data_IF_314550086164
#
_entry.id   IF_314550086164
#
_cell.length_a   1.000
_cell.length_b   1.000
_cell.length_c   1.000
_cell.angle_alpha   90.00
_cell.angle_beta   90.00
_cell.angle_gamma   90.00
#
_symmetry.space_group_name_H-M   'P 1'
#
loop_
_entity.id
_entity.type
_entity.pdbx_description
1 polymer ?
#
# COMPACT_ATOMS: atom_id res chain seq x y z
N UNK A 1 8.96 0.53 -12.49
CA UNK A 1 7.95 1.11 -12.61
C UNK A 1 7.60 2.58 -11.17
N UNK A 2 7.05 3.85 -11.95
CA UNK A 2 7.15 4.95 -10.74
C UNK A 2 5.79 4.54 -10.25
N UNK A 3 6.03 4.89 -8.71
CA UNK A 3 4.87 5.29 -7.53
C UNK A 3 3.77 5.90 -8.48
N UNK A 4 3.94 6.60 -8.86
CA UNK A 4 2.51 7.03 -9.87
C UNK A 4 2.27 6.47 -11.20
N UNK A 5 2.43 5.14 -11.12
CA UNK A 5 2.03 4.64 -12.41
C UNK A 5 0.78 3.72 -11.77
N UNK A 6 0.88 3.29 -10.52
CA UNK A 6 0.02 2.47 -9.57
C UNK A 6 -1.14 3.04 -9.18
N UNK A 7 -1.53 4.50 -9.57
CA UNK A 7 -2.89 5.12 -9.09
C UNK A 7 -3.31 4.39 -9.79
N UNK A 8 -3.61 4.39 -11.18
CA UNK A 8 -4.84 3.33 -12.05
C UNK A 8 -4.00 2.32 -12.15
N UNK A 9 -3.39 1.05 -11.18
CA UNK A 9 -2.86 -0.06 -11.31
C UNK A 9 -4.76 -0.82 -11.15
N UNK A 10 -4.80 -1.81 -12.08
CA UNK A 10 -5.53 -3.19 -12.11
C UNK A 10 -7.12 -2.05 -11.24
N UNK A 11 -8.38 -2.62 -10.03
CA UNK A 11 -8.98 -2.45 -10.00
C UNK A 11 -9.05 -1.05 -8.88
N UNK A 12 -10.19 -0.42 -8.93
CA UNK A 12 -10.14 1.08 -8.36
C UNK A 12 -10.60 0.39 -6.75
N UNK A 13 -10.23 1.13 -5.40
CA UNK A 13 -10.63 0.65 -4.18
C UNK A 13 -9.92 -0.32 -3.29
N UNK A 14 -10.23 -0.84 -1.97
CA UNK A 14 -9.93 -1.66 -1.41
C UNK A 14 -9.94 -3.01 -1.90
N UNK A 15 -9.15 -3.83 -1.69
CA UNK A 15 -9.46 -5.54 -1.70
C UNK A 15 -9.67 -6.13 -0.74
N UNK A 16 -9.89 -7.54 -0.45
CA UNK A 16 -10.27 -7.58 0.42
C UNK A 16 -8.93 -8.60 1.24
N UNK A 17 -8.08 -9.21 0.33
CA UNK A 17 -6.66 -9.24 1.35
C UNK A 17 -5.85 -8.37 1.00
N UNK A 18 -5.62 -7.52 -0.23
CA UNK A 18 -4.74 -7.02 -0.59
C UNK A 18 -4.84 -5.39 -1.67
N UNK A 19 -4.87 -4.59 -0.50
CA UNK A 19 -4.98 -3.41 -0.90
C UNK A 19 -3.73 -2.54 -1.37
N UNK A 20 -3.15 -1.85 -2.57
CA UNK A 20 -2.31 -0.72 -2.72
C UNK A 20 -2.80 0.66 -2.94
N UNK A 21 -2.14 1.46 -2.49
CA UNK A 21 -2.01 2.53 -1.97
C UNK A 21 -0.92 3.84 -2.37
N UNK A 22 -1.50 4.29 -3.96
CA UNK A 22 -0.24 4.88 -4.84
C UNK A 22 -0.30 6.33 -4.87
N UNK A 23 0.39 7.19 -4.91
CA UNK A 23 0.44 8.26 -5.25
C UNK A 23 1.67 8.88 -6.32
N UNK A 24 1.27 10.32 -6.52
CA UNK A 24 2.83 10.22 -7.00
C UNK A 24 3.81 9.93 -6.72
N UNK A 25 4.10 10.14 -5.72
CA UNK A 25 5.87 10.07 -5.22
C UNK A 25 5.69 8.78 -4.14
N UNK A 26 4.89 8.50 -3.91
CA UNK A 26 4.49 7.10 -2.76
C UNK A 26 3.53 6.15 -2.79
N UNK A 27 4.46 4.50 -2.90
CA UNK A 27 3.55 3.78 -2.60
C UNK A 27 3.60 2.46 -1.15
N UNK A 28 2.74 1.87 -1.23
CA UNK A 28 2.68 1.35 0.29
C UNK A 28 1.51 -0.07 0.07
N UNK A 29 1.53 -0.93 0.74
CA UNK A 29 0.85 -2.03 0.53
C UNK A 29 0.05 -2.12 2.01
N UNK A 30 -1.05 -2.97 2.08
CA UNK A 30 -1.78 -3.61 3.07
C UNK A 30 -2.07 -5.25 2.80
N UNK A 31 -1.74 -6.31 3.23
CA UNK A 31 -1.76 -7.29 3.18
C UNK A 31 -2.30 -8.21 4.38
N UNK A 32 -3.74 -8.56 4.59
CA UNK A 32 -4.57 -9.17 5.78
C UNK A 32 -4.02 -8.30 7.02
N UNK A 33 -4.26 -7.04 7.01
CA UNK A 33 -4.45 -5.92 7.59
C UNK A 33 -2.70 -5.71 8.06
N UNK A 34 -1.95 -5.93 7.60
CA UNK A 34 -0.23 -6.26 7.86
C UNK A 34 -0.18 -4.68 6.79
N UNK A 35 0.83 -3.53 7.17
CA UNK A 35 1.28 -2.88 6.33
C UNK A 35 2.86 -3.09 5.77
N UNK A 36 3.08 -3.02 4.47
CA UNK A 36 4.57 -2.63 4.25
C UNK A 36 4.59 -1.52 3.36
N UNK A 37 5.43 -0.71 4.07
CA UNK A 37 5.89 0.67 4.12
C UNK A 37 7.62 0.88 4.02
N UNK A 38 8.15 0.96 2.23
CA UNK A 38 9.39 1.27 2.64
C UNK A 38 10.04 2.39 3.13
N UNK A 39 9.39 3.39 3.34
CA UNK A 39 9.66 4.60 4.24
C UNK A 39 9.68 4.11 5.62
N UNK A 40 9.13 3.16 6.31
CA UNK A 40 8.67 2.48 7.28
C UNK A 40 10.07 2.09 8.27
N UNK A 41 11.16 3.08 7.96
CA UNK A 41 12.61 2.56 8.46
C UNK A 41 12.92 2.14 9.39
N UNK A 42 11.96 2.67 10.61
CA UNK A 42 12.50 1.95 12.11
C UNK A 42 11.40 0.86 12.62
N UNK A 43 11.03 -0.07 11.71
CA UNK A 43 10.47 -1.47 11.46
C UNK A 43 11.20 -2.27 12.53
N UNK A 44 10.77 -3.00 13.48
CA UNK A 44 11.49 -3.63 14.12
C UNK A 44 11.98 -4.90 13.09
N UNK A 45 13.25 -5.33 12.91
CA UNK A 45 14.39 -5.78 12.58
C UNK A 45 14.21 -5.51 11.31
N UNK A 46 13.91 -4.35 10.35
CA UNK A 46 14.53 -3.67 9.16
C UNK A 46 13.43 -4.19 8.39
N UNK A 47 12.09 -4.82 8.39
CA UNK A 47 11.48 -5.95 7.67
C UNK A 47 10.20 -5.11 6.92
N UNK A 48 10.11 -3.86 7.40
CA UNK A 48 9.03 -2.72 6.93
C UNK A 48 8.03 -2.63 6.90
N UNK A 49 7.65 -3.87 7.73
CA UNK A 49 6.18 -4.62 8.14
C UNK A 49 5.74 -3.80 9.48
N UNK A 50 4.61 -3.35 9.64
CA UNK A 50 3.89 -2.96 10.76
C UNK A 50 2.22 -2.92 10.57
N UNK A 51 1.52 -3.46 12.20
CA UNK A 51 0.36 -3.79 11.87
C UNK A 51 -0.14 -2.28 12.77
N UNK A 52 0.41 -1.56 12.88
CA UNK A 52 -0.01 0.03 12.24
C UNK A 52 -0.40 0.63 11.03
N UNK A 53 -1.51 0.69 10.95
CA UNK A 53 -1.75 1.31 9.13
C UNK A 53 -1.36 2.83 9.16
N UNK A 54 -1.18 3.66 8.57
CA UNK A 54 -0.97 4.92 8.43
C UNK A 54 -2.30 5.41 7.95
N UNK A 55 -2.70 6.92 7.75
CA UNK A 55 -3.53 7.37 7.37
C UNK A 55 -3.51 7.36 5.53
N UNK A 56 -4.21 6.89 4.70
CA UNK A 56 -4.24 6.91 3.26
C UNK A 56 -4.93 8.20 2.49
N UNK A 57 -4.98 8.78 3.43
CA UNK A 57 -5.56 10.27 2.92
C UNK A 57 -4.65 10.70 1.70
N UNK A 58 -4.80 11.14 0.62
CA UNK A 58 -4.21 11.64 -0.67
C UNK A 58 -3.39 10.55 -1.82
N UNK A 59 -3.89 9.06 -1.33
CA UNK A 59 -3.32 7.86 -1.95
C UNK A 59 -5.03 7.13 -2.52
N UNK A 60 -4.40 7.01 -3.92
CA UNK A 60 -5.21 5.99 -4.59
C UNK A 60 -5.20 4.49 -3.88
N UNK A 61 -6.30 3.59 -3.48
CA UNK A 61 -6.79 2.78 -3.00
C UNK A 61 -6.71 1.99 -4.76
N UNK A 62 -5.69 0.65 -4.68
CA UNK A 62 -6.01 -0.29 -6.07
C UNK A 62 -5.90 -1.61 -5.53
N UNK A 63 -6.30 -2.50 -5.99
CA UNK A 63 -6.33 -3.66 -5.78
C UNK A 63 -6.33 -4.81 -7.22
N UNK A 64 -6.01 -6.06 -6.65
CA UNK A 64 -5.28 -6.98 -7.81
C UNK A 64 -6.77 -7.82 -8.46
N UNK A 65 -7.62 -7.50 -7.67
CA UNK A 65 -8.79 -8.10 -7.81
C UNK A 65 -8.84 -9.70 -7.51
N UNK A 66 -10.12 -10.44 -7.12
CA UNK A 66 -10.44 -11.42 -7.01
C UNK A 66 -9.70 -12.20 -5.76
N UNK A 67 -9.14 -11.41 -4.98
CA UNK A 67 -8.13 -11.57 -3.88
C UNK A 67 -8.20 -10.71 -2.62
#
# INVERSE_FOLDING_TARGET
MPSGSFVRWKQPGAGHWITTYANGGHMYMVIAGLSFDTSNMSSTGGNRWSTTIRSSAGFSARHPGGF
#
